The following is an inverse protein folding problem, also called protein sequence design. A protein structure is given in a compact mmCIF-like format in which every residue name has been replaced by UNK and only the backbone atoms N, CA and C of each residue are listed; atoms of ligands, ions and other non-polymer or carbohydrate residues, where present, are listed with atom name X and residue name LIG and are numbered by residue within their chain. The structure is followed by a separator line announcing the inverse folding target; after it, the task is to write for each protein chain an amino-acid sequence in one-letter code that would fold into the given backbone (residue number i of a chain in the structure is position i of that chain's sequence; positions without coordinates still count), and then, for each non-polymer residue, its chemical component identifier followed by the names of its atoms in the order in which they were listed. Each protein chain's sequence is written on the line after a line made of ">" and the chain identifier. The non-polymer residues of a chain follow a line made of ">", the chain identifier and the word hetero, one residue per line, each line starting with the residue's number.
data_IF_297638966909
#
_entry.id   IF_297638966909
#
_cell.length_a   1.000
_cell.length_b   1.000
_cell.length_c   1.000
_cell.angle_alpha   90.00
_cell.angle_beta   90.00
_cell.angle_gamma   90.00
#
_symmetry.space_group_name_H-M   'P 1'
#
loop_
_entity.id
_entity.type
_entity.pdbx_description
1 polymer ?
#
# COMPACT_ATOMS: atom_id res chain seq x y z
N UNK A 1 23.54 26.11 -1.82
CA UNK A 1 22.82 25.28 -2.37
C UNK A 1 21.84 24.14 -1.61
N UNK A 2 20.70 23.94 -1.85
CA UNK A 2 20.41 22.86 -1.06
C UNK A 2 20.92 21.97 -0.84
N UNK A 3 21.44 21.10 0.02
CA UNK A 3 22.03 19.88 -0.01
C UNK A 3 21.44 18.67 0.59
N UNK A 4 20.84 17.79 -0.93
CA UNK A 4 20.18 16.77 -0.68
C UNK A 4 20.87 15.69 -0.03
N UNK A 5 20.57 15.15 0.74
CA UNK A 5 21.04 13.27 1.41
C UNK A 5 20.91 12.78 -0.05
N UNK A 6 21.93 11.66 0.15
CA UNK A 6 21.29 10.54 -1.35
C UNK A 6 20.11 9.45 -0.84
N UNK A 7 19.35 9.17 -1.82
CA UNK A 7 18.19 8.98 -1.65
C UNK A 7 16.74 9.30 -0.94
N UNK A 8 17.47 10.42 -0.08
CA UNK A 8 16.06 11.59 0.28
C UNK A 8 15.07 11.80 -1.36
N UNK A 9 13.48 11.66 -1.09
CA UNK A 9 12.97 12.11 -2.46
C UNK A 9 12.70 13.92 -2.11
N UNK A 10 12.69 14.37 -4.07
CA UNK A 10 12.61 15.83 -4.30
C UNK A 10 11.46 16.13 -3.09
N UNK A 11 11.09 17.46 -2.73
CA UNK A 11 9.87 18.04 -2.63
C UNK A 11 9.18 18.14 -3.98
N UNK A 12 7.72 17.82 -3.67
CA UNK A 12 6.63 17.46 -4.90
C UNK A 12 6.71 19.36 -5.74
N UNK A 13 6.52 20.28 -4.83
CA UNK A 13 6.98 21.70 -5.33
C UNK A 13 8.04 22.19 -5.93
N UNK A 14 9.39 20.90 -5.47
CA UNK A 14 10.28 21.84 -6.56
C UNK A 14 9.99 20.79 -7.84
N UNK A 15 9.64 19.63 -7.79
CA UNK A 15 9.14 18.85 -9.02
C UNK A 15 8.54 19.64 -10.29
N UNK A 16 7.51 20.02 -9.54
CA UNK A 16 6.35 20.62 -10.33
C UNK A 16 6.98 22.15 -10.93
N UNK A 17 8.09 23.08 -10.60
CA UNK A 17 8.84 24.08 -9.99
C UNK A 17 9.63 23.62 -11.59
N UNK A 18 10.29 22.47 -11.72
CA UNK A 18 11.48 21.88 -12.77
C UNK A 18 10.31 22.22 -14.11
N UNK A 19 9.67 21.11 -13.58
CA UNK A 19 8.50 20.72 -15.31
C UNK A 19 7.60 21.81 -16.15
N UNK A 20 7.06 22.72 -15.06
CA UNK A 20 7.12 24.60 -15.72
C UNK A 20 7.79 24.69 -16.05
N UNK A 21 9.29 24.94 -15.66
CA UNK A 21 10.44 25.88 -16.33
C UNK A 21 10.69 24.79 -17.65
N UNK A 22 10.72 23.89 -17.56
CA UNK A 22 10.69 22.71 -18.81
C UNK A 22 9.82 23.26 -20.22
N UNK A 23 8.52 23.43 -19.56
CA UNK A 23 7.61 23.87 -20.09
C UNK A 23 7.37 25.18 -21.10
N UNK A 24 8.46 25.93 -20.22
CA UNK A 24 8.55 27.69 -20.68
C UNK A 24 10.08 27.65 -21.41
N UNK A 25 10.32 26.06 -22.16
CA UNK A 25 11.94 26.02 -22.83
C UNK A 25 12.99 26.03 -22.66
N UNK A 26 13.42 26.24 -20.99
CA UNK A 26 14.75 26.23 -20.35
C UNK A 26 15.61 25.15 -20.73
N UNK A 27 16.36 25.70 -20.97
CA UNK A 27 17.54 24.29 -20.94
C UNK A 27 17.59 23.36 -19.24
N UNK A 28 18.50 22.13 -19.64
CA UNK A 28 18.30 21.43 -17.88
C UNK A 28 19.48 22.24 -17.28
N UNK A 29 20.37 22.70 -18.17
CA UNK A 29 21.31 22.83 -16.99
C UNK A 29 21.15 24.67 -16.65
N UNK A 30 20.43 25.45 -17.55
CA UNK A 30 19.59 26.67 -16.63
C UNK A 30 18.65 26.41 -15.81
N UNK A 31 17.80 25.29 -15.96
CA UNK A 31 17.08 25.25 -15.20
C UNK A 31 18.03 24.90 -13.16
N UNK A 32 18.88 23.90 -13.72
CA UNK A 32 19.80 22.80 -12.65
C UNK A 32 20.55 24.32 -11.99
N UNK A 33 21.36 25.33 -12.57
CA UNK A 33 22.25 26.14 -12.06
C UNK A 33 20.90 27.59 -11.12
N UNK A 34 19.71 27.67 -11.68
CA UNK A 34 18.50 28.11 -11.38
C UNK A 34 18.37 27.84 -9.80
N UNK A 35 18.24 26.84 -9.72
CA UNK A 35 17.54 25.56 -8.67
C UNK A 35 18.44 25.44 -7.48
N UNK A 36 19.79 25.49 -7.81
CA UNK A 36 20.91 25.04 -7.06
C UNK A 36 20.83 23.61 -7.09
N UNK A 37 20.46 23.10 -8.07
CA UNK A 37 20.08 21.42 -8.43
C UNK A 37 21.10 20.28 -8.90
N UNK A 38 21.34 19.29 -8.53
CA UNK A 38 22.47 18.42 -9.19
C UNK A 38 21.82 18.15 -11.28
N UNK A 39 22.36 18.31 -12.25
CA UNK A 39 21.63 18.05 -13.37
C UNK A 39 21.18 17.06 -13.45
N UNK A 40 22.04 15.43 -13.11
CA UNK A 40 20.84 14.30 -12.93
C UNK A 40 19.54 14.51 -12.43
N UNK A 41 19.30 15.07 -11.40
CA UNK A 41 18.11 15.32 -10.57
C UNK A 41 16.90 15.94 -11.46
N UNK A 42 17.18 16.89 -12.18
CA UNK A 42 16.66 18.08 -13.15
C UNK A 42 16.01 16.82 -14.51
N UNK A 43 17.43 16.39 -14.76
CA UNK A 43 16.90 15.02 -15.79
C UNK A 43 15.84 14.12 -15.45
N UNK A 44 16.24 13.41 -14.53
CA UNK A 44 15.51 12.26 -14.03
C UNK A 44 13.95 12.57 -13.67
N UNK A 45 13.46 13.39 -13.85
CA UNK A 45 12.60 14.39 -13.09
C UNK A 45 11.81 14.85 -14.66
N UNK A 46 12.57 15.49 -15.41
CA UNK A 46 11.93 15.67 -16.51
C UNK A 46 11.52 14.56 -17.83
N UNK A 47 12.67 13.38 -17.83
CA UNK A 47 12.49 11.91 -18.11
C UNK A 47 11.29 10.79 -17.63
N UNK A 48 10.76 11.43 -15.85
CA UNK A 48 10.08 10.94 -15.94
C UNK A 48 8.47 11.94 -16.20
N UNK A 49 8.04 13.04 -16.33
CA UNK A 49 7.02 13.63 -16.77
C UNK A 49 6.99 13.44 -18.29
N UNK A 50 7.96 13.52 -19.26
CA UNK A 50 7.68 12.61 -20.62
C UNK A 50 7.31 11.27 -21.03
N UNK A 51 7.44 10.19 -19.80
CA UNK A 51 7.73 9.40 -19.92
C UNK A 51 5.98 8.88 -19.23
N UNK A 52 5.43 9.36 -17.96
CA UNK A 52 3.96 9.23 -17.33
C UNK A 52 3.33 10.30 -17.35
N UNK A 53 3.55 11.43 -17.67
CA UNK A 53 3.08 12.70 -17.41
C UNK A 53 2.82 13.47 -16.26
N UNK A 54 3.52 13.13 -14.94
CA UNK A 54 3.31 13.21 -14.06
C UNK A 54 4.52 13.72 -13.34
N UNK A 55 4.42 14.98 -12.48
CA UNK A 55 5.89 14.76 -11.23
C UNK A 55 5.57 14.44 -10.18
N UNK A 56 4.69 13.63 -9.74
CA UNK A 56 4.80 12.29 -8.43
C UNK A 56 6.14 11.38 -8.43
N UNK A 57 6.33 10.78 -7.81
CA UNK A 57 7.34 10.18 -7.63
C UNK A 57 7.36 8.57 -7.48
N UNK A 58 7.22 7.94 -8.17
CA UNK A 58 6.57 6.55 -8.60
C UNK A 58 5.36 5.93 -7.88
N UNK A 59 4.66 5.79 -8.21
CA UNK A 59 3.41 6.21 -7.17
C UNK A 59 2.61 5.19 -5.93
N UNK A 60 2.51 5.65 -4.99
CA UNK A 60 1.50 5.28 -3.90
C UNK A 60 1.62 3.65 -2.56
N UNK A 61 2.46 3.42 -4.04
CA UNK A 61 2.94 1.66 -3.27
C UNK A 61 4.35 1.29 -3.21
N UNK A 62 5.04 2.01 -1.59
CA UNK A 62 6.40 1.98 -1.84
C UNK A 62 6.64 0.40 -1.04
N UNK A 63 5.24 -0.28 -0.20
CA UNK A 63 5.79 -1.17 0.26
C UNK A 63 5.32 -2.91 -0.73
N UNK A 64 5.57 -3.57 0.17
CA UNK A 64 5.29 -5.05 -0.55
C UNK A 64 3.99 -5.46 -0.70
N UNK A 65 3.70 -5.81 -2.46
CA UNK A 65 2.55 -6.34 -2.65
C UNK A 65 2.16 -7.72 -1.67
N UNK A 66 0.73 -7.23 -1.59
CA UNK A 66 0.29 -7.90 -0.67
C UNK A 66 0.27 -9.54 -1.37
N UNK A 67 0.12 -11.02 -0.45
CA UNK A 67 0.20 -12.51 -1.32
C UNK A 67 -1.12 -12.55 -1.16
N UNK A 68 -2.33 -12.29 -0.78
CA UNK A 68 -3.58 -11.80 -0.86
C UNK A 68 -4.44 -10.84 -2.20
N UNK A 69 -4.65 -11.46 -3.28
CA UNK A 69 -5.41 -10.73 -4.24
C UNK A 69 -7.01 -10.71 -4.18
N UNK A 70 -7.69 -9.94 -4.70
CA UNK A 70 -9.23 -9.27 -4.31
C UNK A 70 -9.90 -10.45 -4.50
N UNK A 71 -9.58 -11.74 -5.60
CA UNK A 71 -10.09 -12.55 -5.93
C UNK A 71 -10.15 -13.42 -5.07
N UNK A 72 -8.33 -13.71 -4.27
CA UNK A 72 -8.73 -14.81 -3.23
C UNK A 72 -8.91 -14.43 -2.19
N UNK A 73 -9.39 -13.21 -1.30
CA UNK A 73 -10.17 -12.45 -0.51
C UNK A 73 -12.01 -12.94 -0.66
N UNK A 74 -12.11 -12.58 -1.70
CA UNK A 74 -13.88 -12.97 -2.06
C UNK A 74 -13.83 -14.44 -1.73
N UNK A 75 -12.79 -15.52 -2.53
CA UNK A 75 -13.20 -16.83 -2.01
C UNK A 75 -13.06 -17.41 -0.88
N UNK A 76 -12.52 -16.49 0.19
CA UNK A 76 -12.00 -16.13 1.70
C UNK A 76 -13.68 -16.11 2.34
N UNK A 77 -14.27 -15.07 1.66
CA UNK A 77 -15.46 -14.98 2.80
C UNK A 77 -16.65 -15.63 2.09
N UNK A 78 -16.27 -15.77 0.89
CA UNK A 78 -17.54 -17.19 0.27
C UNK A 78 -17.24 -18.07 1.63
N UNK A 79 -16.14 -18.85 1.55
CA UNK A 79 -15.94 -20.00 2.52
C UNK A 79 -16.10 -19.83 3.77
N UNK A 80 -16.13 -18.85 4.85
CA UNK A 80 -16.61 -17.90 5.86
C UNK A 80 -18.05 -17.97 5.95
N UNK A 81 -18.86 -18.01 4.79
CA UNK A 81 -20.03 -17.61 5.01
C UNK A 81 -20.33 -19.49 5.02
N UNK A 82 -19.84 -19.88 3.97
CA UNK A 82 -20.33 -21.23 4.49
C UNK A 82 -20.18 -22.26 5.69
N UNK A 83 -18.47 -21.78 5.84
CA UNK A 83 -18.22 -22.59 7.49
C UNK A 83 -18.39 -22.09 8.63
N UNK A 84 -19.65 -20.76 8.69
CA UNK A 84 -20.15 -20.12 10.40
C UNK A 84 -19.73 -20.49 10.98
N UNK A 85 -19.67 -21.42 11.87
CA UNK A 85 -18.99 -22.18 13.04
C UNK A 85 -17.61 -22.74 13.15
N UNK A 86 -16.72 -22.81 11.93
CA UNK A 86 -15.79 -23.09 12.10
C UNK A 86 -14.66 -21.95 12.51
N UNK A 87 -13.69 -22.92 13.12
CA UNK A 87 -12.20 -21.77 13.46
C UNK A 87 -11.32 -21.19 12.81
N UNK A 88 -10.85 -19.89 13.00
CA UNK A 88 -9.98 -19.89 12.44
C UNK A 88 -8.81 -20.46 11.74
N UNK A 89 -8.69 -21.35 12.98
CA UNK A 89 -7.27 -22.66 11.69
C UNK A 89 -7.68 -23.87 10.98
N UNK A 90 -9.24 -23.90 11.13
CA UNK A 90 -9.78 -24.83 10.17
C UNK A 90 -10.01 -24.21 8.92
N UNK A 91 -10.83 -22.85 8.89
CA UNK A 91 -10.89 -21.92 7.40
C UNK A 91 -9.57 -21.55 7.16
N UNK A 92 -8.67 -21.23 7.46
CA UNK A 92 -6.67 -21.40 7.03
C UNK A 92 -6.57 -22.47 6.57
N UNK A 93 -6.40 -23.84 6.63
CA UNK A 93 -6.07 -24.65 6.43
C UNK A 93 -7.16 -25.11 5.30
N UNK A 94 -8.68 -25.20 5.12
CA UNK A 94 -9.06 -25.26 4.18
C UNK A 94 -9.14 -24.32 2.64
N UNK A 95 -8.73 -22.89 3.31
CA UNK A 95 -8.78 -22.10 2.08
C UNK A 95 -7.16 -21.90 1.70
N UNK A 96 -6.04 -22.67 2.31
CA UNK A 96 -4.77 -22.68 1.71
C UNK A 96 -4.54 -23.85 1.06
N UNK A 97 -5.64 -24.51 1.17
CA UNK A 97 -5.21 -26.02 0.42
C UNK A 97 -6.39 -25.72 -1.23
N UNK A 98 -7.46 -24.80 -1.00
CA UNK A 98 -8.25 -24.57 -2.39
C UNK A 98 -7.50 -23.33 -3.01
N UNK A 99 -6.73 -22.71 -2.27
CA UNK A 99 -6.34 -21.66 -3.08
C UNK A 99 -4.77 -22.19 -3.71
N UNK A 100 -3.56 -22.86 -3.34
CA UNK A 100 -2.58 -23.07 -3.12
C UNK A 100 -1.65 -21.89 -2.52
N UNK A 101 -2.21 -21.47 -1.65
CA UNK A 101 -1.58 -20.05 -0.69
C UNK A 101 -1.47 -20.21 0.33
N UNK A 102 0.21 -20.56 0.83
CA UNK A 102 0.19 -20.65 2.13
C UNK A 102 -0.03 -19.26 2.91
N UNK A 103 -1.22 -19.14 3.78
CA UNK A 103 -1.34 -18.25 4.61
C UNK A 103 -1.37 -18.23 6.30
N UNK A 104 -0.62 -17.50 6.99
CA UNK A 104 -0.81 -18.02 8.49
C UNK A 104 -2.29 -17.43 8.92
N UNK A 105 -2.68 -17.82 9.99
CA UNK A 105 -3.93 -17.77 11.02
C UNK A 105 -4.09 -16.43 10.93
N UNK A 106 -3.08 -16.03 11.26
CA UNK A 106 -3.46 -14.31 12.20
C UNK A 106 -3.55 -13.11 10.53
N UNK A 107 -2.92 -13.98 9.38
CA UNK A 107 -3.11 -13.10 7.96
C UNK A 107 -4.27 -13.27 7.55
N UNK A 108 -4.83 -14.85 7.73
CA UNK A 108 -6.39 -15.10 7.40
C UNK A 108 -7.61 -14.12 8.15
N UNK A 109 -6.69 -14.11 9.86
CA UNK A 109 -8.14 -13.70 10.40
C UNK A 109 -8.26 -12.25 10.66
N UNK A 110 -6.99 -11.36 9.84
CA UNK A 110 -6.88 -10.07 9.51
C UNK A 110 -7.73 -9.74 8.08
N UNK A 111 -7.62 -10.87 7.52
CA UNK A 111 -8.37 -10.89 6.53
C UNK A 111 -10.10 -11.03 6.27
N UNK A 112 -10.62 -11.57 7.29
CA UNK A 112 -11.94 -11.92 7.18
C UNK A 112 -12.53 -10.62 8.25
N UNK A 113 -11.47 -9.93 9.40
CA UNK A 113 -12.52 -9.01 9.88
C UNK A 113 -12.02 -7.42 9.00
N UNK A 114 -11.35 -7.84 7.72
CA UNK A 114 -11.46 -6.65 6.81
C UNK A 114 -13.03 -6.22 6.34
N UNK A 115 -13.95 -7.10 5.93
CA UNK A 115 -14.49 -7.00 5.27
C UNK A 115 -16.11 -7.32 6.63
N UNK A 116 -15.88 -6.93 7.90
CA UNK A 116 -16.57 -7.23 9.04
C UNK A 116 -17.13 -8.45 9.32
N UNK A 117 -16.50 -9.57 9.01
CA UNK A 117 -16.85 -10.94 9.61
C UNK A 117 -16.49 -11.28 10.73
N UNK A 118 -16.69 -11.57 11.73
CA UNK A 118 -16.71 -11.91 12.76
C UNK A 118 -16.59 -13.59 13.32
N UNK A 119 -16.22 -14.06 14.25
CA UNK A 119 -16.16 -15.61 14.67
C UNK A 119 -16.91 -15.22 15.80
N UNK A 120 -17.92 -17.11 16.25
CA UNK A 120 -18.59 -17.04 17.10
C UNK A 120 -17.76 -16.62 18.30
N UNK A 121 -18.38 -15.83 19.26
CA UNK A 121 -18.17 -15.33 20.56
C UNK A 121 -18.79 -16.44 21.50
N UNK A 122 -18.42 -17.19 22.53
CA UNK A 122 -18.78 -17.66 23.54
C UNK A 122 -19.68 -16.43 24.40
N UNK A 123 -20.86 -16.74 24.65
CA UNK A 123 -21.62 -16.45 25.85
C UNK A 123 -20.78 -15.89 26.70
N UNK A 124 -20.75 -14.61 27.45
CA UNK A 124 -19.42 -14.26 28.96
C UNK A 124 -20.79 -14.79 29.71
N UNK A 125 -19.90 -15.67 30.65
CA UNK A 125 -21.49 -15.90 31.46
C UNK A 125 -22.01 -14.79 32.09
N UNK A 126 -23.32 -14.96 32.84
CA UNK A 126 -23.72 -13.83 33.42
C UNK A 126 -23.42 -14.04 34.70
N UNK A 127 -22.86 -12.22 35.18
CA UNK A 127 -22.46 -11.97 36.55
C UNK A 127 -23.43 -12.82 37.63
N UNK A 128 -23.03 -13.27 38.78
CA UNK A 128 -23.49 -14.08 39.51
C UNK A 128 -24.15 -12.74 40.48
N UNK A 129 -23.67 -12.07 40.57
CA UNK A 129 -23.80 -10.39 41.70
C UNK A 129 -23.76 -9.60 41.04
N UNK A 130 -24.13 -8.26 41.79
CA UNK A 130 -24.18 -7.29 41.12
C UNK A 130 -23.10 -6.19 41.04
N UNK A 131 -22.65 -5.64 40.06
CA UNK A 131 -21.38 -4.47 40.60
C UNK A 131 -21.86 -3.85 41.23
N UNK A 132 -21.50 -3.96 42.92
CA UNK A 132 -21.87 -2.65 43.98
C UNK A 132 -20.30 -1.41 43.52
#
# INVERSE_FOLDING_TARGET
>A
MVKMARGTATNKKIRDLIVKKYLDNNSIRKIAKELSLPKSTVFSIIKLYEEIGKTDSRGQSSGRPVKITSRSQRKLVKLCKESRRGTVREITAEWNGQTGLNISRETCRRWILKPGLGFYKAKEKSLLTEKT
#
